data_IF_900708211114
#
_entry.id   IF_900708211114
#
_cell.length_a   1.000
_cell.length_b   1.000
_cell.length_c   1.000
_cell.angle_alpha   90.00
_cell.angle_beta   90.00
_cell.angle_gamma   90.00
#
_symmetry.space_group_name_H-M   'P 1'
#
loop_
_entity.id
_entity.type
_entity.pdbx_description
1 polymer ?
#
# COMPACT_ATOMS: atom_id res chain seq x y z
N UNK A 1 -22.73 3.63 -9.80
CA UNK A 1 -21.17 4.76 -9.17
C UNK A 1 -20.88 3.19 -8.48
N UNK A 2 -19.73 3.15 -8.91
CA UNK A 2 -19.32 1.47 -7.99
C UNK A 2 -18.26 1.96 -7.15
N UNK A 3 -17.71 0.63 -7.09
CA UNK A 3 -16.69 0.51 -5.61
C UNK A 3 -15.28 1.47 -5.73
N UNK A 4 -14.72 2.32 -5.14
CA UNK A 4 -13.70 2.85 -5.01
C UNK A 4 -13.01 2.13 -4.10
N UNK A 5 -11.97 1.82 -3.99
CA UNK A 5 -10.85 1.42 -3.09
C UNK A 5 -9.93 2.88 -2.94
N UNK A 6 -9.79 2.81 -1.18
CA UNK A 6 -9.66 3.86 -0.48
C UNK A 6 -8.30 3.35 0.52
N UNK A 7 -7.30 3.82 0.67
CA UNK A 7 -6.19 3.81 1.64
C UNK A 7 -5.81 5.00 2.47
N UNK A 8 -5.64 5.35 3.69
CA UNK A 8 -5.62 6.51 3.71
C UNK A 8 -4.26 6.44 5.30
N UNK A 9 -3.55 6.66 5.01
CA UNK A 9 -2.03 7.11 6.23
C UNK A 9 -2.15 5.86 7.09
N UNK A 10 -1.45 4.46 5.64
CA UNK A 10 -1.29 3.15 6.35
C UNK A 10 0.46 3.63 6.66
N UNK A 11 0.36 2.36 7.64
CA UNK A 11 1.32 2.44 8.13
C UNK A 11 1.38 0.81 8.42
N UNK A 12 2.58 -0.01 8.50
CA UNK A 12 2.84 -1.33 8.39
C UNK A 12 4.18 -1.65 8.97
N UNK A 13 4.55 -2.52 9.91
CA UNK A 13 5.63 -2.90 10.29
C UNK A 13 5.80 -4.75 10.84
N UNK A 14 7.03 -5.05 10.51
CA UNK A 14 6.96 -6.22 11.19
C UNK A 14 6.69 -6.24 12.13
N UNK A 15 6.07 -7.37 12.68
CA UNK A 15 5.48 -7.67 14.53
C UNK A 15 6.67 -8.42 15.49
N UNK A 16 7.71 -8.89 14.75
CA UNK A 16 9.02 -9.65 15.96
C UNK A 16 10.08 -8.61 15.93
N UNK A 17 10.64 -7.55 15.07
CA UNK A 17 11.41 -6.61 15.36
C UNK A 17 10.65 -5.38 15.05
N UNK A 18 9.75 -4.47 14.63
CA UNK A 18 8.98 -3.45 14.64
C UNK A 18 9.42 -2.84 13.38
N UNK A 19 10.27 -3.58 13.00
CA UNK A 19 11.28 -2.67 11.46
C UNK A 19 9.35 -1.94 10.66
N UNK A 20 9.88 -0.60 9.93
CA UNK A 20 8.72 -0.16 9.13
C UNK A 20 8.85 -0.41 8.11
N UNK A 21 7.69 -1.12 7.42
CA UNK A 21 7.58 -1.43 6.17
C UNK A 21 6.69 0.00 5.59
N UNK A 22 5.50 0.10 5.93
CA UNK A 22 4.97 1.37 5.31
C UNK A 22 5.16 2.49 5.95
N UNK A 23 5.04 3.85 5.55
CA UNK A 23 5.45 5.00 6.31
C UNK A 23 4.31 5.73 5.84
N UNK A 24 2.49 5.80 6.16
CA UNK A 24 1.62 6.87 5.99
C UNK A 24 1.63 7.06 4.49
N UNK A 25 1.33 5.39 4.18
CA UNK A 25 0.66 5.71 2.45
C UNK A 25 -0.53 6.09 1.98
N UNK A 26 -1.33 6.46 1.13
CA UNK A 26 -2.05 7.11 0.88
C UNK A 26 -2.15 6.49 -0.57
N UNK A 27 -3.74 5.48 -1.16
CA UNK A 27 -3.61 5.48 -2.20
C UNK A 27 -5.19 5.35 -2.09
N UNK A 28 -5.54 5.99 -4.09
CA UNK A 28 -7.29 5.86 -4.17
C UNK A 28 -7.06 4.85 -5.82
N UNK A 29 -7.82 3.96 -5.94
CA UNK A 29 -8.09 3.54 -6.96
C UNK A 29 -9.45 3.12 -7.53
N UNK A 30 -9.92 4.22 -8.59
CA UNK A 30 -11.24 4.23 -8.97
C UNK A 30 -11.67 2.87 -9.74
N UNK A 31 -12.91 2.64 -10.19
CA UNK A 31 -13.46 1.44 -10.46
C UNK A 31 -12.76 1.56 -12.19
N UNK A 32 -12.86 0.12 -12.78
CA UNK A 32 -12.17 0.30 -13.81
C UNK A 32 -10.36 0.94 -14.42
N UNK A 33 -9.82 1.61 -13.02
CA UNK A 33 -8.63 1.78 -13.41
C UNK A 33 -7.63 0.39 -12.90
N UNK A 34 -6.55 0.06 -13.49
CA UNK A 34 -5.70 -1.43 -13.54
C UNK A 34 -4.59 -0.26 -12.96
N UNK A 35 -3.88 -1.06 -11.86
CA UNK A 35 -2.46 -0.04 -11.38
C UNK A 35 -1.81 -0.85 -10.94
N UNK A 36 -0.28 -0.68 -11.63
CA UNK A 36 0.86 -1.56 -11.41
C UNK A 36 1.52 -1.03 -10.16
N UNK A 37 1.95 -2.23 -9.19
CA UNK A 37 2.94 -1.59 -8.24
C UNK A 37 3.98 -2.45 -8.54
N UNK A 38 5.21 -0.91 -8.80
CA UNK A 38 6.33 -1.17 -8.99
C UNK A 38 7.98 -0.67 -8.06
N UNK A 39 8.64 -1.18 -7.98
CA UNK A 39 9.96 -0.58 -6.90
C UNK A 39 10.66 -1.67 -6.67
N UNK A 40 12.12 -1.34 -6.23
CA UNK A 40 13.29 -2.34 -5.37
C UNK A 40 12.66 -3.50 -4.87
N UNK A 41 13.89 -4.78 -4.84
CA UNK A 41 13.10 -5.78 -3.35
C UNK A 41 13.21 -4.84 -2.40
N UNK A 42 12.34 -5.26 -1.45
CA UNK A 42 11.83 -4.76 0.13
C UNK A 42 11.32 -3.67 -0.09
N UNK A 43 10.98 -3.02 -0.78
CA UNK A 43 10.39 -1.67 -1.13
C UNK A 43 8.13 -2.19 -0.13
N UNK A 44 8.22 -3.19 0.49
CA UNK A 44 6.78 -3.04 0.51
C UNK A 44 5.95 -3.25 -0.12
N UNK A 45 6.12 -3.76 -1.25
CA UNK A 45 4.97 -3.57 -2.59
C UNK A 45 4.49 -5.28 -2.12
N UNK A 46 4.96 -6.24 -1.53
CA UNK A 46 4.09 -7.42 -1.25
C UNK A 46 3.31 -7.02 -0.19
N UNK A 47 3.21 -6.21 0.73
CA UNK A 47 2.50 -5.61 1.95
C UNK A 47 1.71 -4.77 1.89
N UNK A 48 2.05 -3.66 0.81
CA UNK A 48 0.49 -2.97 0.91
C UNK A 48 -0.37 -3.60 -0.49
#
# INVERSE_FOLDING_TARGET
>A
MGAKLEIRNLFAQVAETGEPILRGVNLTINQGEIHAMMGPNGSGKSTL
#
